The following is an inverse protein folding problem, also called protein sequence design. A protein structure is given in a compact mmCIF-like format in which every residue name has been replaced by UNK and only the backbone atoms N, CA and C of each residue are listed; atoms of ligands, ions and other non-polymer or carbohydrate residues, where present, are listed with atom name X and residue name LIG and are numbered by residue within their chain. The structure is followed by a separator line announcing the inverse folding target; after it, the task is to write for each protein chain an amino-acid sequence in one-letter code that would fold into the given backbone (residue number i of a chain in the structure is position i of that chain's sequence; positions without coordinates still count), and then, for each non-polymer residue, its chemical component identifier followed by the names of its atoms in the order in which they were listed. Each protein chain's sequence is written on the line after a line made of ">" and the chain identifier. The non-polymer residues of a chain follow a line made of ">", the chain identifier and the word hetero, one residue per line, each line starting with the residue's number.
data_IF_201126574675
#
_entry.id   IF_201126574675
#
_cell.length_a   1.000
_cell.length_b   1.000
_cell.length_c   1.000
_cell.angle_alpha   90.00
_cell.angle_beta   90.00
_cell.angle_gamma   90.00
#
_symmetry.space_group_name_H-M   'P 1'
#
loop_
_entity.id
_entity.type
_entity.pdbx_description
1 polymer ?
#
# COMPACT_ATOMS: atom_id res chain seq x y z
N UNK A 1 4.75 -19.06 -84.95
CA UNK A 1 4.64 -18.16 -83.65
C UNK A 1 4.44 -19.08 -82.04
N UNK A 2 4.98 -18.70 -81.31
CA UNK A 2 5.01 -19.72 -79.90
C UNK A 2 4.35 -17.86 -79.24
N UNK A 3 2.93 -18.67 -78.95
CA UNK A 3 2.13 -18.12 -77.63
C UNK A 3 2.44 -18.17 -76.49
N UNK A 4 3.05 -17.40 -75.47
CA UNK A 4 3.76 -17.38 -74.06
C UNK A 4 2.17 -17.04 -72.85
N UNK A 5 2.34 -17.95 -71.95
CA UNK A 5 1.20 -18.06 -71.64
C UNK A 5 1.84 -17.04 -70.19
N UNK A 6 1.39 -15.80 -70.04
CA UNK A 6 2.01 -15.24 -68.70
C UNK A 6 0.75 -15.65 -67.85
N UNK A 7 1.17 -16.96 -66.70
CA UNK A 7 0.42 -16.87 -65.34
C UNK A 7 1.05 -15.97 -64.42
N UNK A 8 0.14 -15.24 -63.73
CA UNK A 8 0.23 -14.47 -62.98
C UNK A 8 -0.37 -15.25 -61.80
N UNK A 9 0.46 -15.14 -61.07
CA UNK A 9 0.59 -15.88 -59.35
C UNK A 9 0.02 -14.90 -58.52
N UNK A 10 -1.39 -14.56 -58.52
CA UNK A 10 -1.59 -13.88 -57.20
C UNK A 10 -1.34 -14.42 -56.06
N UNK A 11 0.02 -14.06 -55.00
CA UNK A 11 0.03 -14.03 -53.47
C UNK A 11 -0.95 -13.21 -53.20
N UNK A 12 -1.57 -13.77 -52.26
CA UNK A 12 -3.04 -13.32 -51.42
C UNK A 12 -1.64 -13.57 -50.40
N UNK A 13 -1.36 -12.65 -49.59
CA UNK A 13 -1.11 -12.37 -48.49
C UNK A 13 -1.98 -12.86 -47.23
N UNK A 14 -2.53 -13.16 -46.42
CA UNK A 14 -3.66 -13.64 -45.34
C UNK A 14 -2.08 -12.80 -44.29
N UNK A 15 -2.97 -11.52 -43.98
CA UNK A 15 -2.09 -10.94 -42.62
C UNK A 15 -2.79 -11.42 -41.66
N UNK A 16 -2.05 -12.25 -40.83
CA UNK A 16 -2.60 -13.10 -39.61
C UNK A 16 -2.36 -11.58 -38.47
N UNK A 17 -3.14 -10.83 -38.02
CA UNK A 17 -3.24 -10.15 -36.90
C UNK A 17 -2.84 -11.05 -35.83
N UNK A 18 -1.74 -11.30 -35.33
CA UNK A 18 -1.29 -11.63 -33.94
C UNK A 18 -1.51 -11.08 -33.08
N UNK A 19 -2.89 -11.80 -32.24
CA UNK A 19 -3.82 -10.92 -31.03
C UNK A 19 -2.36 -11.01 -30.31
N UNK A 20 -2.40 -9.88 -29.33
CA UNK A 20 -0.88 -9.78 -28.40
C UNK A 20 -1.69 -9.73 -27.43
N UNK A 21 -1.69 -11.26 -26.52
CA UNK A 21 -2.33 -11.69 -25.57
C UNK A 21 -1.65 -10.83 -24.22
N UNK A 22 -1.97 -9.79 -23.85
CA UNK A 22 -1.67 -9.16 -22.50
C UNK A 22 -1.52 -10.44 -21.67
N UNK A 23 -0.54 -10.07 -20.72
CA UNK A 23 -0.18 -10.93 -19.55
C UNK A 23 -1.22 -10.78 -18.69
N UNK A 24 -1.69 -12.07 -17.84
CA UNK A 24 -2.71 -11.79 -16.60
C UNK A 24 -2.34 -10.45 -15.78
N UNK A 25 -2.87 -10.05 -14.97
CA UNK A 25 -3.03 -9.14 -14.26
C UNK A 25 -3.16 -9.91 -12.53
N UNK A 26 -1.80 -9.84 -12.11
CA UNK A 26 -1.64 -10.54 -10.50
C UNK A 26 -2.14 -9.82 -9.75
N UNK A 27 -2.67 -10.08 -9.30
CA UNK A 27 -3.65 -9.14 -7.98
C UNK A 27 -2.98 -9.73 -6.84
N UNK A 28 -2.79 -8.36 -5.81
CA UNK A 28 -2.35 -8.90 -4.27
C UNK A 28 -3.50 -9.44 -3.28
N UNK A 29 -3.42 -10.41 -2.44
CA UNK A 29 -4.33 -10.24 -1.13
C UNK A 29 -5.74 -9.41 -1.04
N UNK A 30 -6.47 -10.56 -1.54
CA UNK A 30 -8.44 -9.62 -1.13
C UNK A 30 -8.29 -8.05 -2.42
N UNK A 31 -7.80 -8.67 -3.51
CA UNK A 31 -7.65 -7.87 -4.48
C UNK A 31 -7.96 -8.59 -6.04
N UNK A 32 -9.09 -8.17 -6.60
CA UNK A 32 -9.60 -8.74 -8.08
C UNK A 32 -8.88 -7.17 -8.80
N UNK A 33 -8.53 -7.94 -10.28
CA UNK A 33 -8.61 -7.50 -11.24
C UNK A 33 -9.23 -6.82 -11.74
N UNK A 34 -9.07 -5.40 -12.07
CA UNK A 34 -10.04 -4.41 -12.85
C UNK A 34 -10.27 -4.87 -14.70
N UNK A 35 -11.60 -4.72 -15.12
CA UNK A 35 -12.00 -5.37 -16.46
C UNK A 35 -11.78 -3.90 -16.51
N UNK A 36 -10.94 -3.33 -17.98
CA UNK A 36 -10.80 -2.22 -18.63
C UNK A 36 -9.59 -0.79 -17.77
N UNK A 37 -10.50 0.04 -17.70
CA UNK A 37 -9.46 1.41 -17.27
C UNK A 37 -9.32 0.73 -15.92
N UNK A 38 -7.87 1.48 -15.16
CA UNK A 38 -7.94 1.30 -13.77
C UNK A 38 -8.90 2.17 -12.90
N UNK A 39 -9.54 1.81 -11.80
CA UNK A 39 -10.31 2.51 -10.96
C UNK A 39 -9.87 2.44 -9.59
N UNK A 40 -10.54 3.40 -8.92
CA UNK A 40 -9.83 3.69 -7.75
C UNK A 40 -11.00 3.03 -6.40
N UNK A 41 -10.17 2.53 -5.04
CA UNK A 41 -10.56 1.79 -4.40
C UNK A 41 -11.66 2.44 -3.50
N UNK A 42 -12.36 1.78 -2.95
CA UNK A 42 -13.02 2.18 -1.48
C UNK A 42 -12.08 2.18 0.05
N UNK A 43 -12.27 2.86 0.65
CA UNK A 43 -11.24 3.00 1.48
C UNK A 43 -11.95 3.05 3.35
N UNK A 44 -11.35 2.53 3.98
CA UNK A 44 -11.75 2.40 5.02
C UNK A 44 -12.37 3.88 5.95
N UNK A 45 -11.05 4.56 6.22
CA UNK A 45 -10.84 5.77 6.42
C UNK A 45 -10.14 6.74 5.68
N UNK A 46 -10.86 6.94 4.22
CA UNK A 46 -10.16 8.21 3.53
C UNK A 46 -9.78 9.40 4.03
N UNK A 47 -10.91 10.06 5.10
CA UNK A 47 -10.07 11.39 6.12
C UNK A 47 -8.27 11.17 6.85
N UNK A 48 -8.65 9.95 6.92
CA UNK A 48 -7.07 9.21 7.56
C UNK A 48 -5.75 8.95 7.11
N UNK A 49 -6.25 8.71 5.13
CA UNK A 49 -5.35 8.23 5.10
C UNK A 49 -4.74 9.17 3.60
N UNK A 50 -3.25 8.78 3.16
CA UNK A 50 -2.78 9.90 2.46
C UNK A 50 -3.04 10.16 1.30
N UNK A 51 -3.93 11.76 0.95
CA UNK A 51 -4.58 12.00 -0.31
C UNK A 51 -4.10 10.97 -1.85
N UNK A 52 -2.94 11.27 -1.86
CA UNK A 52 -2.90 10.12 -3.34
C UNK A 52 -2.72 8.57 -3.16
N UNK A 53 -2.57 8.29 -2.43
CA UNK A 53 -3.55 6.91 -1.92
C UNK A 53 -5.15 6.77 -2.21
N UNK A 54 -5.59 7.71 -1.63
CA UNK A 54 -6.95 7.35 -1.92
C UNK A 54 -7.81 8.11 -3.31
N UNK A 55 -6.80 8.71 -4.17
CA UNK A 55 -7.06 9.39 -5.68
C UNK A 55 -6.44 8.62 -6.26
N UNK A 56 -5.49 7.80 -6.03
CA UNK A 56 -4.66 6.21 -6.86
C UNK A 56 -5.98 5.45 -7.66
N UNK A 57 -5.91 5.80 -8.81
CA UNK A 57 -6.68 4.54 -9.79
C UNK A 57 -5.71 3.16 -10.06
N UNK A 58 -5.78 1.94 -9.95
CA UNK A 58 -5.35 0.81 -9.81
C UNK A 58 -6.26 -0.38 -10.37
N UNK A 59 -5.12 -1.34 -11.13
CA UNK A 59 -5.68 -2.71 -11.78
C UNK A 59 -6.08 -3.26 -10.73
N UNK A 60 -5.74 -3.45 -9.61
CA UNK A 60 -5.92 -4.54 -8.77
C UNK A 60 -6.85 -3.14 -7.69
N UNK A 61 -7.97 -3.73 -7.31
CA UNK A 61 -8.91 -3.14 -6.64
C UNK A 61 -9.28 -4.10 -5.53
N UNK A 62 -9.71 -3.83 -4.38
CA UNK A 62 -10.67 -4.74 -3.13
C UNK A 62 -11.55 -5.10 -3.22
N UNK A 63 -11.53 -6.54 -3.18
CA UNK A 63 -12.56 -7.12 -3.66
C UNK A 63 -13.96 -6.41 -3.08
N UNK A 64 -15.29 -7.50 -3.37
CA UNK A 64 -16.55 -7.17 -2.72
C UNK A 64 -16.49 -7.89 -1.03
N UNK A 65 -16.96 -7.07 -0.41
CA UNK A 65 -16.84 -6.92 1.00
C UNK A 65 -15.50 -6.73 1.99
N UNK A 66 -14.44 -5.69 0.88
CA UNK A 66 -13.26 -5.81 1.05
C UNK A 66 -13.21 -4.10 1.60
N UNK A 67 -12.11 -3.42 2.33
CA UNK A 67 -12.10 -2.09 1.25
C UNK A 67 -10.29 -1.72 1.83
N UNK A 68 -9.79 -0.70 1.54
CA UNK A 68 -8.52 -0.67 1.47
C UNK A 68 -8.04 0.56 3.01
N UNK A 69 -7.36 0.24 3.61
CA UNK A 69 -6.87 0.25 5.15
C UNK A 69 -5.84 1.84 4.59
N UNK A 70 -5.49 2.64 5.70
CA UNK A 70 -4.75 3.61 5.68
C UNK A 70 -3.09 3.26 5.21
N UNK A 71 -2.43 1.61 5.53
CA UNK A 71 -1.52 1.24 5.25
C UNK A 71 -1.59 0.95 3.79
N UNK A 72 -2.63 1.00 3.13
CA UNK A 72 -2.58 0.41 1.43
C UNK A 72 -2.98 -1.21 1.24
N UNK A 73 -3.47 -2.17 2.59
CA UNK A 73 -3.84 -3.12 2.46
C UNK A 73 -5.56 -3.40 2.18
N UNK A 74 -6.08 -4.66 1.28
CA UNK A 74 -7.42 -4.73 1.92
C UNK A 74 -7.90 -5.27 2.82
N UNK A 75 -8.71 -4.98 3.89
CA UNK A 75 -9.13 -5.71 5.09
C UNK A 75 -10.84 -5.85 4.92
N UNK A 76 -11.39 -6.28 5.77
CA UNK A 76 -12.81 -6.73 6.05
C UNK A 76 -13.20 -5.70 6.28
N UNK A 77 -14.80 -5.35 5.67
CA UNK A 77 -15.53 -4.52 5.68
C UNK A 77 -16.02 -4.31 7.42
N UNK A 78 -15.93 -5.55 8.01
CA UNK A 78 -16.32 -6.12 9.44
C UNK A 78 -14.74 -5.62 10.58
N UNK A 79 -13.71 -5.73 9.99
CA UNK A 79 -12.69 -5.27 10.87
C UNK A 79 -12.61 -3.52 10.92
N UNK A 80 -12.68 -3.60 9.42
CA UNK A 80 -12.83 -1.64 9.29
C UNK A 80 -14.01 -1.09 10.49
N UNK A 81 -15.49 -1.51 10.28
CA UNK A 81 -16.00 -1.18 11.30
C UNK A 81 -15.65 -1.46 12.55
N UNK A 82 -14.81 -2.35 13.17
CA UNK A 82 -14.35 -2.77 14.54
C UNK A 82 -14.15 -1.23 14.95
N UNK A 83 -12.81 -0.43 13.77
CA UNK A 83 -12.32 0.81 13.97
C UNK A 83 -13.36 1.84 14.00
N UNK A 84 -14.39 1.86 13.49
CA UNK A 84 -15.28 3.46 13.17
C UNK A 84 -15.43 3.88 14.80
N UNK A 85 -15.54 3.81 15.77
CA UNK A 85 -15.62 4.03 17.08
C UNK A 85 -14.92 4.37 17.94
N UNK A 86 -13.51 4.41 17.18
CA UNK A 86 -12.15 4.92 17.79
C UNK A 86 -11.77 6.16 16.80
N UNK A 87 -11.37 7.01 17.95
CA UNK A 87 -10.93 8.43 17.57
C UNK A 87 -9.60 8.60 16.38
N UNK A 88 -10.00 8.02 15.38
CA UNK A 88 -8.80 8.47 14.52
C UNK A 88 -7.70 7.23 14.55
N UNK A 89 -8.82 6.00 14.37
CA UNK A 89 -8.04 4.50 13.80
C UNK A 89 -8.48 4.33 12.55
N UNK A 90 -7.77 3.03 12.27
CA UNK A 90 -8.30 2.54 11.34
C UNK A 90 -7.44 1.01 11.21
N UNK A 91 -7.90 -0.12 11.01
CA UNK A 91 -7.12 -1.21 11.24
C UNK A 91 -5.99 -1.81 10.24
N UNK A 92 -5.31 -1.74 11.28
CA UNK A 92 -3.97 -2.34 10.65
C UNK A 92 -4.02 -3.97 11.13
N UNK A 93 -3.45 -4.82 9.48
CA UNK A 93 -3.41 -6.13 9.56
C UNK A 93 -2.06 -6.95 10.17
N UNK A 94 -1.54 -5.79 10.44
CA UNK A 94 0.11 -5.95 11.33
C UNK A 94 0.43 -5.25 12.03
N UNK A 95 -0.52 -4.89 13.20
CA UNK A 95 0.20 -3.59 14.08
C UNK A 95 1.28 -4.46 15.22
N UNK A 96 2.45 -3.54 15.14
CA UNK A 96 3.18 -4.23 15.69
C UNK A 96 3.07 -4.43 17.55
N UNK A 97 3.71 -5.27 18.23
CA UNK A 97 3.71 -5.36 19.69
C UNK A 97 4.01 -4.29 20.19
N UNK A 98 4.66 -3.31 19.99
CA UNK A 98 5.61 -2.09 20.52
C UNK A 98 4.80 -0.91 19.79
N UNK A 99 3.93 -0.36 19.58
CA UNK A 99 3.36 0.69 19.22
C UNK A 99 3.86 2.01 19.85
N UNK A 100 4.26 3.17 19.32
CA UNK A 100 4.71 4.36 19.49
C UNK A 100 3.64 4.70 20.36
N UNK A 101 4.08 5.36 21.18
CA UNK A 101 3.20 6.53 22.15
C UNK A 101 3.30 7.80 21.99
N UNK A 102 2.97 8.81 22.23
CA UNK A 102 3.30 10.48 22.28
C UNK A 102 3.92 10.85 23.38
N UNK A 103 5.31 11.44 23.48
CA UNK A 103 5.88 11.81 24.38
C UNK A 103 6.96 10.71 25.22
N UNK A 104 6.74 9.28 24.74
CA UNK A 104 7.01 7.93 25.20
C UNK A 104 8.16 7.59 24.71
N UNK A 105 9.46 7.31 24.80
CA UNK A 105 10.22 6.62 24.80
C UNK A 105 10.02 5.22 23.68
N UNK A 106 10.93 4.83 22.49
CA UNK A 106 9.91 3.64 21.67
C UNK A 106 10.78 2.26 22.80
N UNK A 107 10.47 1.33 23.29
CA UNK A 107 10.17 -0.05 23.47
C UNK A 107 11.46 -0.32 23.34
N UNK A 108 12.64 -0.73 24.30
CA UNK A 108 14.38 -1.19 23.47
C UNK A 108 14.56 -2.22 23.42
N UNK A 109 13.20 -2.92 23.36
CA UNK A 109 13.52 -4.42 22.96
C UNK A 109 12.03 -4.43 22.28
N UNK A 110 11.38 -5.14 21.19
CA UNK A 110 10.77 -5.32 19.93
C UNK A 110 10.55 -6.24 19.14
N UNK A 111 10.15 -7.25 19.41
CA UNK A 111 9.85 -8.43 18.40
C UNK A 111 9.34 -8.29 16.95
N UNK A 112 9.50 -9.01 15.90
CA UNK A 112 8.81 -8.51 15.04
C UNK A 112 7.42 -9.34 14.90
N UNK A 113 6.61 -9.79 15.89
CA UNK A 113 5.31 -10.02 16.26
C UNK A 113 4.84 -8.86 16.23
N UNK A 114 3.47 -9.23 14.96
CA UNK A 114 2.26 -7.88 14.82
C UNK A 114 0.85 -9.00 15.15
N UNK A 115 0.09 -7.79 15.16
CA UNK A 115 -1.28 -8.52 15.52
C UNK A 115 -2.24 -7.49 15.04
N UNK A 116 -3.43 -8.06 14.40
CA UNK A 116 -4.29 -7.16 13.65
C UNK A 116 -5.30 -6.32 14.51
N UNK A 117 -5.16 -5.16 14.66
CA UNK A 117 -5.53 -4.40 15.77
C UNK A 117 -6.27 -2.91 15.18
N UNK A 118 -7.02 -2.71 15.33
CA UNK A 118 -7.26 -0.95 15.56
C UNK A 118 -5.68 0.00 15.99
N UNK A 119 -5.76 0.54 15.25
CA UNK A 119 -4.26 1.56 14.97
C UNK A 119 -4.25 2.20 14.49
N UNK A 120 -3.52 3.63 14.87
CA UNK A 120 -2.92 4.84 14.48
C UNK A 120 -2.48 4.66 13.21
N UNK A 121 -2.93 5.50 12.34
CA UNK A 121 -2.68 5.36 10.59
C UNK A 121 -1.39 6.03 10.87
N UNK A 122 -0.77 5.83 9.28
CA UNK A 122 0.47 6.49 8.77
C UNK A 122 0.35 8.06 8.79
N UNK A 123 1.09 8.90 10.21
CA UNK A 123 1.03 10.21 10.22
C UNK A 123 0.32 10.49 11.59
N UNK A 124 -0.36 9.43 12.28
CA UNK A 124 -0.58 9.56 13.76
C UNK A 124 0.22 8.53 14.54
N UNK A 125 -0.27 8.59 15.97
CA UNK A 125 0.36 7.76 17.14
C UNK A 125 -0.22 7.89 18.60
N UNK A 126 -0.46 6.73 19.03
CA UNK A 126 -1.30 6.86 20.12
C UNK A 126 -1.24 7.94 21.38
N UNK A 127 -2.27 8.89 22.19
CA UNK A 127 -2.43 9.52 22.66
C UNK A 127 -1.79 8.99 24.38
N UNK A 128 -0.86 9.62 25.06
CA UNK A 128 -0.34 9.01 26.12
C UNK A 128 -1.20 8.73 27.22
N UNK A 129 -2.77 9.67 27.36
CA UNK A 129 -3.64 9.74 28.22
C UNK A 129 -4.42 8.97 28.02
N UNK A 130 -5.29 8.52 26.80
CA UNK A 130 -6.11 8.01 26.13
C UNK A 130 -5.40 6.88 25.03
N UNK A 131 -5.60 5.97 25.09
CA UNK A 131 -5.13 4.31 24.72
C UNK A 131 -5.94 4.65 22.79
N UNK A 132 -7.03 4.59 23.05
CA UNK A 132 -8.24 4.81 22.03
C UNK A 132 -8.14 5.87 21.04
N UNK A 133 -7.45 6.87 20.86
CA UNK A 133 -7.23 8.09 20.31
C UNK A 133 -5.77 8.32 19.86
N UNK A 134 -5.92 8.62 18.40
CA UNK A 134 -4.69 9.25 17.96
C UNK A 134 -4.22 10.62 17.58
N UNK A 135 -3.20 11.12 17.79
CA UNK A 135 -2.89 12.28 17.86
C UNK A 135 -1.94 12.98 16.72
N UNK A 136 -1.60 13.87 15.78
CA UNK A 136 -1.08 14.00 15.10
C UNK A 136 0.46 13.90 15.69
N UNK A 137 1.19 13.08 14.95
CA UNK A 137 2.56 12.42 15.55
C UNK A 137 3.93 14.01 15.39
N UNK A 138 3.37 14.88 14.36
CA UNK A 138 4.12 15.87 14.28
C UNK A 138 3.53 17.07 15.37
N UNK A 139 2.61 16.85 16.09
CA UNK A 139 2.31 17.58 17.53
C UNK A 139 2.54 17.01 18.42
N UNK A 140 2.88 15.56 18.48
CA UNK A 140 3.35 15.50 19.70
C UNK A 140 4.06 13.90 19.02
N UNK A 141 5.61 14.10 18.64
CA UNK A 141 6.89 12.79 18.26
C UNK A 141 6.78 11.93 19.76
N UNK A 142 6.86 10.93 19.61
CA UNK A 142 7.50 9.77 20.79
C UNK A 142 8.98 10.31 21.19
N UNK A 143 9.48 10.23 22.23
CA UNK A 143 11.19 10.19 22.91
C UNK A 143 11.69 9.69 22.10
N UNK A 144 13.00 10.65 21.54
CA UNK A 144 13.83 10.14 21.15
C UNK A 144 15.23 10.36 22.14
N UNK A 145 15.87 9.39 22.19
CA UNK A 145 17.44 9.22 22.76
C UNK A 145 18.13 10.72 22.29
N UNK A 146 19.35 10.88 23.42
CA UNK A 146 20.18 12.13 22.93
C UNK A 146 20.66 12.11 21.46
N UNK A 147 20.92 13.19 20.48
CA UNK A 147 21.31 13.67 19.68
C UNK A 147 20.55 12.85 18.58
N UNK A 148 19.32 12.03 18.44
CA UNK A 148 18.32 11.61 17.91
C UNK A 148 16.99 12.39 17.56
N UNK A 149 16.71 11.93 16.05
CA UNK A 149 14.76 12.41 16.10
C UNK A 149 14.46 11.77 15.51
N UNK A 150 13.03 11.81 15.69
CA UNK A 150 12.25 10.81 14.85
C UNK A 150 11.95 11.37 13.46
N UNK A 151 11.74 10.01 12.70
CA UNK A 151 11.64 10.48 11.33
C UNK A 151 10.24 9.67 11.36
N UNK A 152 9.08 10.15 10.35
CA UNK A 152 7.97 9.49 10.35
C UNK A 152 7.88 8.36 9.04
N UNK A 153 8.69 9.10 8.20
CA UNK A 153 8.92 8.28 6.88
C UNK A 153 10.59 7.66 6.69
N UNK A 154 10.85 6.51 6.91
CA UNK A 154 11.92 6.04 6.27
C UNK A 154 12.32 5.28 5.16
N UNK A 155 13.52 5.41 4.66
CA UNK A 155 14.08 5.05 3.54
C UNK A 155 14.42 3.59 3.87
N UNK A 156 14.18 2.35 2.68
CA UNK A 156 14.99 1.40 3.11
C UNK A 156 16.77 1.23 2.25
N UNK A 157 17.00 2.37 1.61
CA UNK A 157 17.87 2.96 1.66
C UNK A 157 18.83 4.03 2.55
N UNK A 158 18.10 4.08 3.61
CA UNK A 158 19.52 4.59 4.66
C UNK A 158 20.61 4.53 4.37
N UNK A 159 21.48 4.77 4.75
CA UNK A 159 22.66 4.70 5.11
C UNK A 159 23.20 3.60 6.17
N UNK A 160 23.36 2.65 6.09
CA UNK A 160 24.25 1.89 7.20
C UNK A 160 25.55 1.84 7.03
N UNK A 161 26.20 1.94 8.15
CA UNK A 161 27.39 1.79 8.62
C UNK A 161 28.22 0.57 8.38
N UNK A 162 28.83 0.35 6.74
CA UNK A 162 29.71 -1.25 6.81
C UNK A 162 28.45 -1.66 6.18
N UNK A 163 27.35 -1.40 5.43
CA UNK A 163 26.13 -1.83 4.34
C UNK A 163 26.55 -1.41 3.04
N UNK A 164 26.48 -1.93 2.10
CA UNK A 164 26.02 -1.52 0.87
C UNK A 164 24.35 -1.08 0.20
N UNK A 165 24.54 -0.07 0.15
CA UNK A 165 23.66 0.38 -0.59
C UNK A 165 22.29 -0.22 -0.87
N UNK A 166 21.24 -0.63 -0.82
CA UNK A 166 20.21 -1.33 -1.87
C UNK A 166 20.31 -0.90 -3.41
N UNK A 167 20.27 -1.42 -4.35
CA UNK A 167 19.72 -0.53 -5.83
C UNK A 167 18.35 -0.25 -5.43
N UNK A 168 17.07 -0.65 -5.21
CA UNK A 168 16.21 -0.62 -4.65
C UNK A 168 15.26 0.15 -3.66
N UNK A 169 14.80 1.00 -3.66
CA UNK A 169 14.15 1.79 -2.42
C UNK A 169 12.86 1.58 -2.15
N UNK A 170 12.09 1.63 -1.51
CA UNK A 170 11.05 1.74 -0.33
C UNK A 170 11.35 2.18 0.68
N UNK A 171 10.09 3.70 0.70
CA UNK A 171 9.75 4.66 1.56
C UNK A 171 8.73 3.55 1.73
N UNK A 172 9.17 3.76 3.54
CA UNK A 172 8.01 3.29 4.78
C UNK A 172 7.54 4.30 5.94
N UNK A 173 6.56 4.06 5.26
CA UNK A 173 5.47 5.11 7.36
C UNK A 173 4.10 4.72 6.64
#
# INVERSE_FOLDING_TARGET
>A
MRCSVLALAVICVAAVSAKKTRKPVVCGLWEVAVTGKPQKDHFCRPELTRPSLVLKTRRCVCQPGYVRNAWNECISKKDCDKCKRHNRMDYNGCESACPLTCGKPAAPLCTAQCVGRCSCPPGYIADSKKKDKCVPVRKCPPKCPRNSRFQLCVSTCEHWCGMLRPKKCSTKC
#
